data_IF_297717158425
#
_entry.id   IF_297717158425
#
_cell.length_a   1.000
_cell.length_b   1.000
_cell.length_c   1.000
_cell.angle_alpha   90.00
_cell.angle_beta   90.00
_cell.angle_gamma   90.00
#
_symmetry.space_group_name_H-M   'P 1'
#
loop_
_entity.id
_entity.type
_entity.pdbx_description
1 polymer ?
#
# COMPACT_ATOMS: atom_id res chain seq x y z
N UNK A 1 2.21 -16.45 -10.11
CA UNK A 1 1.79 -14.84 -9.49
C UNK A 1 1.96 -13.98 -10.87
N UNK A 2 0.67 -13.29 -10.23
CA UNK A 2 0.09 -12.13 -10.97
C UNK A 2 -0.20 -10.96 -10.16
N UNK A 3 0.29 -9.31 -10.58
CA UNK A 3 0.06 -8.22 -10.20
C UNK A 3 -0.75 -7.56 -10.97
N UNK A 4 -2.02 -6.75 -10.25
CA UNK A 4 -2.86 -5.98 -10.83
C UNK A 4 -2.92 -5.06 -10.30
N UNK A 5 -3.51 -3.63 -11.28
CA UNK A 5 -3.58 -2.79 -10.87
C UNK A 5 -5.19 -2.50 -10.17
N UNK A 6 -6.01 -1.81 -9.58
CA UNK A 6 -7.20 -1.85 -9.18
C UNK A 6 -7.92 -1.62 -9.92
N UNK A 7 -7.88 -0.52 -11.74
CA UNK A 7 -8.56 -1.30 -13.04
C UNK A 7 -8.32 -2.27 -13.43
N UNK A 8 -7.66 -3.56 -13.21
CA UNK A 8 -7.29 -4.49 -13.30
C UNK A 8 -6.16 -4.95 -14.59
N UNK A 9 -5.68 -3.78 -14.83
CA UNK A 9 -4.31 -3.94 -15.32
C UNK A 9 -3.03 -4.82 -15.00
N UNK A 10 -2.85 -5.84 -15.90
CA UNK A 10 -1.64 -7.09 -15.84
C UNK A 10 -0.23 -5.88 -15.65
N UNK A 11 0.32 -5.72 -14.05
CA UNK A 11 1.91 -4.72 -13.77
C UNK A 11 2.73 -6.05 -13.59
N UNK A 12 2.67 -7.52 -14.14
CA UNK A 12 3.55 -8.58 -13.21
C UNK A 12 4.61 -8.22 -14.11
N UNK A 13 4.91 -8.12 -15.18
CA UNK A 13 6.39 -7.62 -15.76
C UNK A 13 6.77 -6.38 -16.03
N UNK A 14 5.95 -5.15 -15.35
CA UNK A 14 6.60 -4.21 -15.13
C UNK A 14 7.30 -3.92 -13.56
N UNK A 15 6.95 -4.41 -12.64
CA UNK A 15 7.51 -4.62 -11.33
C UNK A 15 8.53 -5.64 -11.04
N UNK A 16 9.71 -6.14 -11.55
CA UNK A 16 9.88 -7.19 -11.49
C UNK A 16 10.66 -7.49 -10.19
N UNK A 17 11.11 -6.73 -9.21
CA UNK A 17 11.26 -7.18 -8.12
C UNK A 17 10.26 -7.35 -6.98
N UNK A 18 8.81 -6.83 -7.36
CA UNK A 18 7.88 -7.10 -6.36
C UNK A 18 7.25 -8.70 -6.85
N UNK A 19 7.46 -9.12 -8.08
CA UNK A 19 7.17 -10.29 -8.56
C UNK A 19 7.82 -11.44 -8.31
N UNK A 20 9.50 -11.20 -8.32
CA UNK A 20 10.42 -11.94 -7.78
C UNK A 20 9.84 -12.04 -6.32
N UNK A 21 9.72 -11.57 -5.48
CA UNK A 21 9.45 -11.55 -3.88
C UNK A 21 8.34 -12.24 -3.33
N UNK A 22 7.55 -11.82 -4.55
CA UNK A 22 6.15 -12.50 -4.32
C UNK A 22 5.84 -14.00 -4.46
N UNK A 23 6.77 -14.40 -5.80
CA UNK A 23 6.92 -16.03 -6.44
C UNK A 23 7.62 -16.92 -5.40
N UNK A 24 8.36 -15.78 -4.44
CA UNK A 24 9.08 -16.57 -3.13
C UNK A 24 8.15 -16.66 -1.45
N UNK A 25 7.19 -16.32 -1.50
CA UNK A 25 6.55 -16.24 -0.64
C UNK A 25 6.16 -17.53 -0.10
N UNK A 26 6.17 -17.93 1.34
CA UNK A 26 5.88 -19.74 1.72
C UNK A 26 4.24 -19.65 1.88
N UNK A 27 3.56 -19.66 0.56
CA UNK A 27 2.31 -20.08 0.91
C UNK A 27 1.58 -20.34 -0.70
N UNK A 28 0.91 -21.69 -0.58
CA UNK A 28 0.21 -22.33 -1.86
C UNK A 28 -0.45 -21.14 -2.49
N UNK A 29 -1.68 -20.16 -1.99
CA UNK A 29 -1.86 -19.30 -2.44
C UNK A 29 -2.23 -17.75 -1.36
N UNK A 30 -2.06 -16.54 -2.54
CA UNK A 30 -2.23 -15.40 -1.06
C UNK A 30 -2.91 -14.83 -2.25
N UNK A 31 -3.84 -13.32 -1.44
CA UNK A 31 -4.17 -12.61 -2.37
C UNK A 31 -3.54 -11.09 -1.53
N UNK A 32 -2.90 -10.42 -1.52
CA UNK A 32 -2.49 -9.33 -1.14
C UNK A 32 -2.77 -7.80 -1.46
N UNK A 33 -2.80 -6.57 -0.50
CA UNK A 33 -3.60 -5.46 -1.10
C UNK A 33 -2.29 -4.79 -0.61
N UNK A 34 -1.80 -4.12 -1.49
CA UNK A 34 -0.67 -3.17 -1.14
C UNK A 34 -0.57 -1.84 -2.54
N UNK A 35 0.68 -1.36 -2.05
CA UNK A 35 1.32 0.27 -2.79
C UNK A 35 2.31 0.03 -3.23
N UNK A 36 2.69 -0.19 -4.89
CA UNK A 36 3.78 0.00 -5.26
C UNK A 36 4.75 1.32 -5.22
N UNK A 37 5.44 1.44 -4.73
CA UNK A 37 6.83 2.45 -4.11
C UNK A 37 7.56 2.61 -4.86
N UNK A 38 7.80 3.74 -5.34
CA UNK A 38 9.26 3.92 -5.43
C UNK A 38 10.13 4.98 -4.35
N UNK A 39 11.31 4.85 -4.10
CA UNK A 39 11.46 5.74 -3.15
C UNK A 39 12.77 6.79 -3.84
N UNK A 40 12.74 8.19 -3.28
CA UNK A 40 13.60 8.95 -4.16
C UNK A 40 15.22 8.71 -3.26
N UNK A 41 16.01 9.88 -3.27
CA UNK A 41 17.27 9.34 -3.19
C UNK A 41 17.46 9.09 -1.21
N UNK A 42 16.59 10.33 -0.56
CA UNK A 42 16.24 10.25 0.48
C UNK A 42 15.47 9.22 1.19
N UNK A 43 14.97 8.31 0.50
CA UNK A 43 14.06 7.56 0.97
C UNK A 43 12.41 7.73 0.92
N UNK A 44 12.22 9.16 0.60
CA UNK A 44 10.78 9.29 0.68
C UNK A 44 10.22 8.82 -0.37
N UNK A 45 8.77 8.44 -0.51
CA UNK A 45 7.77 7.61 -1.76
C UNK A 45 7.81 8.79 -2.73
N UNK A 46 8.30 8.67 -3.69
CA UNK A 46 7.97 9.90 -5.04
C UNK A 46 7.01 8.82 -6.42
N UNK A 47 5.70 9.16 -6.37
CA UNK A 47 4.97 9.08 -7.23
C UNK A 47 5.62 9.40 -8.66
N UNK A 48 6.39 10.40 -8.87
CA UNK A 48 6.74 10.68 -10.79
C UNK A 48 8.14 9.83 -10.62
N UNK A 49 8.52 8.48 -10.14
CA UNK A 49 9.60 7.86 -10.63
C UNK A 49 8.79 6.29 -11.05
N UNK A 50 7.99 6.59 -10.62
CA UNK A 50 6.53 5.24 -10.82
C UNK A 50 5.90 5.76 -12.62
N UNK A 51 5.67 7.16 -12.19
CA UNK A 51 5.09 7.45 -13.46
C UNK A 51 5.74 7.33 -14.96
N UNK A 52 7.40 8.09 -14.78
CA UNK A 52 7.72 7.99 -15.81
C UNK A 52 8.39 7.09 -15.71
N UNK A 53 8.25 5.72 -15.48
CA UNK A 53 8.79 4.33 -15.70
C UNK A 53 10.49 4.10 -15.62
N UNK A 54 11.10 5.07 -14.89
CA UNK A 54 12.41 5.29 -15.11
C UNK A 54 12.93 4.28 -13.76
N UNK A 55 12.36 4.07 -13.29
CA UNK A 55 12.58 3.12 -11.78
C UNK A 55 11.79 2.00 -11.24
N UNK A 56 11.54 1.26 -12.47
CA UNK A 56 10.56 -0.04 -12.51
C UNK A 56 11.36 -1.05 -11.78
N UNK A 57 12.82 -1.00 -12.12
CA UNK A 57 13.30 -2.00 -11.51
C UNK A 57 13.28 -1.97 -9.86
N UNK A 58 13.47 -0.63 -9.40
CA UNK A 58 13.19 -0.43 -7.96
C UNK A 58 11.80 -0.42 -7.01
N UNK A 59 10.98 -0.52 -7.97
CA UNK A 59 9.56 -0.51 -7.03
C UNK A 59 9.35 -2.07 -6.48
N UNK A 60 8.81 -1.38 -5.16
CA UNK A 60 8.82 -2.69 -3.99
C UNK A 60 6.99 -2.10 -3.66
N UNK A 61 6.59 -3.46 -3.35
CA UNK A 61 5.08 -3.29 -2.55
C UNK A 61 5.37 -3.11 -1.32
N UNK A 62 4.40 -2.08 -0.56
CA UNK A 62 4.05 -1.74 1.04
C UNK A 62 2.58 -2.45 0.78
N UNK A 63 2.83 -3.73 1.18
CA UNK A 63 1.55 -4.73 1.35
C UNK A 63 0.89 -4.03 3.21
N UNK A 64 -0.71 -4.02 2.84
CA UNK A 64 -1.28 -3.07 4.33
C UNK A 64 -2.21 -4.22 4.72
N UNK A 65 -2.68 -5.12 3.56
CA UNK A 65 -3.87 -5.69 3.60
C UNK A 65 -3.47 -7.58 3.03
N UNK A 66 -4.62 -8.36 3.96
CA UNK A 66 -4.06 -10.00 3.39
C UNK A 66 -5.90 -10.35 2.93
N UNK A 67 -5.93 -11.06 2.05
CA UNK A 67 -7.42 -10.81 1.65
C UNK A 67 -7.54 -12.21 1.57
N UNK A 68 -7.10 -13.21 0.94
CA UNK A 68 -6.87 -14.70 0.76
C UNK A 68 -5.85 -14.97 1.34
N UNK A 69 -5.42 -16.49 1.63
CA UNK A 69 -4.42 -17.12 2.30
C UNK A 69 -4.96 -18.19 2.12
N UNK A 70 -4.16 -19.49 1.30
CA UNK A 70 -4.21 -21.12 1.20
C UNK A 70 -5.77 -21.44 0.31
N UNK A 71 -6.26 -20.52 0.20
CA UNK A 71 -7.60 -20.76 -0.27
C UNK A 71 -8.64 -20.03 0.74
N UNK A 72 -8.39 -19.45 1.72
CA UNK A 72 -9.34 -19.00 2.92
C UNK A 72 -9.51 -17.52 2.78
N UNK A 73 -10.93 -17.43 2.46
CA UNK A 73 -11.20 -16.09 2.32
C UNK A 73 -11.08 -15.32 3.60
N UNK A 74 -10.79 -14.42 4.10
CA UNK A 74 -10.00 -13.60 4.88
C UNK A 74 -10.98 -12.05 5.43
N UNK A 75 -11.38 -11.57 4.15
CA UNK A 75 -12.01 -10.20 4.33
C UNK A 75 -13.45 -10.46 5.26
N UNK A 76 -13.91 -11.28 5.57
CA UNK A 76 -14.52 -10.96 6.87
C UNK A 76 -14.29 -10.81 8.14
N UNK A 77 -12.92 -11.29 8.18
CA UNK A 77 -12.02 -11.29 9.21
C UNK A 77 -11.53 -9.67 9.73
N UNK A 78 -11.55 -9.65 11.28
CA UNK A 78 -11.29 -7.91 11.30
C UNK A 78 -9.57 -7.75 11.04
N UNK A 79 -9.47 -6.45 10.58
CA UNK A 79 -8.23 -5.95 9.88
C UNK A 79 -7.01 -6.34 10.93
N UNK A 80 -7.10 -6.28 12.03
CA UNK A 80 -5.85 -6.56 12.68
C UNK A 80 -5.38 -7.96 12.49
N UNK A 81 -6.42 -9.01 12.35
CA UNK A 81 -6.02 -10.51 12.47
C UNK A 81 -5.23 -10.38 10.94
N UNK A 82 -6.12 -10.01 9.83
CA UNK A 82 -5.43 -10.00 8.32
C UNK A 82 -3.96 -9.43 8.53
N UNK A 83 -3.86 -8.40 8.98
CA UNK A 83 -2.42 -7.57 9.16
C UNK A 83 -1.47 -8.31 9.90
N UNK A 84 -1.76 -8.98 11.10
CA UNK A 84 -0.99 -9.74 11.96
C UNK A 84 -0.63 -11.34 10.91
N UNK A 85 -1.38 -11.90 9.76
CA UNK A 85 -1.26 -12.84 9.47
C UNK A 85 -0.26 -12.63 8.15
N UNK A 86 -0.79 -11.37 7.66
CA UNK A 86 0.47 -11.05 6.60
C UNK A 86 1.16 -10.51 6.86
N UNK A 87 1.91 -9.98 8.29
CA UNK A 87 3.44 -9.37 8.72
C UNK A 87 3.90 -10.88 8.92
N UNK A 88 3.09 -11.95 9.64
CA UNK A 88 4.20 -13.31 9.69
C UNK A 88 4.56 -14.06 8.52
N UNK A 89 3.65 -13.58 7.46
CA UNK A 89 4.03 -14.63 5.76
C UNK A 89 5.18 -13.47 4.95
N UNK A 90 5.09 -12.45 5.28
CA UNK A 90 6.26 -11.23 4.72
C UNK A 90 7.22 -11.09 5.88
N UNK A 91 7.56 -11.20 7.05
CA UNK A 91 8.74 -11.55 8.05
C UNK A 91 10.05 -11.73 7.34
N UNK A 92 9.83 -12.68 6.47
CA UNK A 92 11.18 -13.42 5.89
C UNK A 92 11.29 -13.10 4.58
N UNK A 93 10.41 -12.01 3.75
CA UNK A 93 10.28 -11.73 2.58
C UNK A 93 11.77 -11.39 1.41
N UNK A 94 11.89 -11.47 0.36
CA UNK A 94 13.01 -10.91 -0.39
C UNK A 94 12.86 -9.59 -0.32
N UNK A 95 13.57 -8.60 -0.19
CA UNK A 95 13.69 -7.38 -1.08
C UNK A 95 12.63 -7.15 -2.18
N UNK A 96 11.60 -6.25 -2.01
CA UNK A 96 10.18 -5.93 -2.80
C UNK A 96 8.91 -6.21 -2.36
N UNK A 97 9.21 -6.63 -1.48
CA UNK A 97 7.43 -6.49 -0.73
C UNK A 97 8.16 -5.84 1.16
N UNK A 98 7.28 -5.35 1.35
CA UNK A 98 7.67 -4.76 2.67
C UNK A 98 6.31 -4.61 3.76
N UNK A 99 6.13 -5.18 4.82
CA UNK A 99 5.15 -4.86 5.32
C UNK A 99 5.07 -3.66 5.96
N UNK A 100 3.64 -2.80 5.49
CA UNK A 100 3.19 -1.69 5.97
C UNK A 100 2.91 -1.35 7.10
N UNK A 101 3.87 -0.89 7.97
CA UNK A 101 3.15 -1.01 9.69
C UNK A 101 2.50 -0.22 9.68
N UNK A 102 1.74 0.05 10.95
CA UNK A 102 0.70 0.93 11.12
C UNK A 102 1.12 1.60 12.97
N UNK A 103 0.38 3.12 12.56
CA UNK A 103 0.45 2.97 13.96
C UNK A 103 -1.16 3.44 14.80
N UNK A 104 -0.84 2.94 16.03
CA UNK A 104 -2.01 3.30 16.79
C UNK A 104 -1.87 4.34 17.53
N UNK A 105 -3.06 5.08 17.48
CA UNK A 105 -3.62 6.42 18.55
C UNK A 105 -4.65 7.12 17.90
N UNK A 106 -4.31 8.08 18.20
CA UNK A 106 -5.59 9.67 18.17
C UNK A 106 -5.41 9.60 16.45
N UNK A 107 -6.30 9.88 15.84
CA UNK A 107 -6.37 10.20 14.09
C UNK A 107 -5.74 11.81 13.65
N UNK A 108 -6.33 12.25 14.42
CA UNK A 108 -6.24 13.76 14.24
C UNK A 108 -4.44 13.86 14.81
N UNK A 109 -3.74 13.76 16.28
CA UNK A 109 -2.61 13.34 16.53
C UNK A 109 -1.66 12.75 15.37
N UNK A 110 -1.77 11.87 15.16
CA UNK A 110 -1.06 11.39 14.16
C UNK A 110 -1.03 11.69 12.65
N UNK A 111 -2.15 12.33 12.16
CA UNK A 111 -1.97 13.27 11.14
C UNK A 111 -1.11 14.54 11.00
N UNK A 112 -1.53 15.24 12.23
CA UNK A 112 -0.85 16.57 12.63
C UNK A 112 0.92 16.14 12.19
N UNK A 113 1.30 15.12 12.71
CA UNK A 113 2.62 14.62 13.11
C UNK A 113 3.17 13.98 11.18
N UNK A 114 2.22 13.54 10.65
CA UNK A 114 2.26 13.05 9.31
C UNK A 114 2.74 14.47 8.36
N UNK A 115 1.65 15.44 8.72
CA UNK A 115 2.02 16.85 8.14
C UNK A 115 3.32 17.84 8.57
N UNK A 116 3.60 17.49 10.23
CA UNK A 116 4.69 18.22 10.20
C UNK A 116 5.98 17.25 9.38
N UNK A 117 6.01 16.24 9.20
CA UNK A 117 7.10 15.45 8.68
C UNK A 117 7.15 15.96 6.94
N UNK A 118 6.24 16.42 6.18
CA UNK A 118 5.80 16.54 5.14
C UNK A 118 5.39 15.56 4.03
N UNK A 119 4.29 14.41 4.92
CA UNK A 119 3.85 13.47 4.18
C UNK A 119 2.52 13.73 3.66
N UNK A 120 2.51 12.96 2.47
CA UNK A 120 1.08 13.20 1.57
C UNK A 120 0.09 13.07 2.85
N UNK A 121 -0.07 12.65 3.25
CA UNK A 121 -1.18 11.98 4.46
C UNK A 121 -1.25 10.47 5.10
N UNK A 122 -2.30 10.43 5.53
CA UNK A 122 -2.68 9.24 6.51
C UNK A 122 -4.14 8.33 5.41
N UNK A 123 -4.04 7.21 6.12
CA UNK A 123 -5.40 6.37 5.31
C UNK A 123 -5.22 6.04 7.10
N UNK A 124 -6.54 6.28 7.77
CA UNK A 124 -7.08 5.87 9.45
C UNK A 124 -7.76 4.77 8.65
N UNK A 125 -7.84 3.52 9.59
CA UNK A 125 -8.60 2.03 9.01
C UNK A 125 -9.08 1.75 10.63
N UNK A 126 -10.59 1.75 10.65
CA UNK A 126 -11.11 0.74 12.17
C UNK A 126 -10.22 -0.85 12.25
N UNK A 127 -9.91 -0.99 13.39
CA UNK A 127 -8.87 -2.08 13.57
C UNK A 127 -9.34 -3.72 13.31
N UNK A 128 -10.97 -3.41 13.84
CA UNK A 128 -12.14 -4.48 13.64
C UNK A 128 -12.88 -4.41 12.53
N UNK A 129 -12.54 -3.69 11.53
CA UNK A 129 -13.09 -3.66 10.34
C UNK A 129 -13.16 -4.86 9.66
N UNK A 130 -14.22 -5.36 8.26
CA UNK A 130 -14.00 -6.49 7.55
C UNK A 130 -13.46 -5.77 6.07
N UNK A 131 -12.66 -6.42 5.66
CA UNK A 131 -12.54 -5.66 4.48
C UNK A 131 -13.62 -5.53 3.08
N UNK A 132 -13.72 -4.50 2.94
CA UNK A 132 -14.73 -3.58 1.68
C UNK A 132 -13.55 -3.56 0.14
N UNK A 133 -13.83 -3.33 -1.04
CA UNK A 133 -13.93 -3.50 -1.93
C UNK A 133 -14.08 -2.08 -2.36
N UNK A 134 -13.40 -0.98 -2.93
CA UNK A 134 -14.10 0.46 -3.08
C UNK A 134 -14.09 1.15 -1.86
N UNK A 135 -14.66 2.21 -1.91
CA UNK A 135 -15.22 3.16 -0.97
C UNK A 135 -15.27 2.19 0.85
N UNK A 136 -15.02 2.59 1.62
CA UNK A 136 -15.37 2.06 2.84
C UNK A 136 -15.39 3.14 3.78
N UNK A 137 -16.51 3.12 4.79
CA UNK A 137 -17.19 4.21 5.78
C UNK A 137 -15.74 3.82 7.26
N UNK A 138 -14.94 2.37 7.15
CA UNK A 138 -14.09 2.14 7.64
C UNK A 138 -12.65 2.59 7.25
N UNK A 139 -12.43 3.10 6.48
CA UNK A 139 -11.11 3.44 6.02
C UNK A 139 -11.18 5.30 5.38
N UNK A 140 -10.58 5.68 6.23
CA UNK A 140 -10.82 7.33 5.77
C UNK A 140 -8.96 7.73 5.26
N UNK A 141 -9.18 8.37 4.53
CA UNK A 141 -7.88 9.01 3.64
C UNK A 141 -8.29 10.77 3.63
N UNK A 142 -6.61 10.91 4.83
CA UNK A 142 -6.63 12.71 4.95
C UNK A 142 -5.38 12.75 4.24
N UNK A 143 -5.54 13.71 3.84
CA UNK A 143 -4.65 13.90 2.41
C UNK A 143 -4.29 15.41 3.14
N UNK A 144 -2.74 15.74 2.51
CA UNK A 144 -2.08 17.32 4.05
C UNK A 144 -2.15 18.06 2.71
N UNK A 145 -2.79 19.02 2.96
CA UNK A 145 -3.32 20.04 1.73
C UNK A 145 -1.62 20.95 1.65
N UNK A 146 -0.51 20.96 2.63
CA UNK A 146 0.45 21.54 2.31
C UNK A 146 2.05 20.77 1.36
N UNK A 147 1.12 19.52 1.16
CA UNK A 147 2.69 18.92 0.14
C UNK A 147 2.09 18.89 -1.46
N UNK A 148 3.22 19.16 -1.73
CA UNK A 148 3.26 19.45 -3.18
C UNK A 148 2.81 18.70 -3.78
N UNK A 149 2.77 17.01 -4.04
CA UNK A 149 2.34 16.25 -4.47
C UNK A 149 0.00 16.25 -4.44
N UNK A 150 -0.04 16.40 -3.43
CA UNK A 150 -1.70 16.94 -2.65
C UNK A 150 -1.90 18.05 -4.09
N UNK A 151 -0.96 19.44 -3.70
CA UNK A 151 -1.35 20.90 -4.38
C UNK A 151 -1.57 20.51 -5.98
N UNK A 152 -0.34 19.71 -6.55
CA UNK A 152 -0.24 19.30 -8.12
C UNK A 152 -1.25 18.26 -8.73
N UNK A 153 -2.25 17.47 -7.22
CA UNK A 153 -3.20 16.45 -7.64
C UNK A 153 -4.81 17.33 -8.01
N UNK A 154 -4.42 18.02 -7.11
CA UNK A 154 -5.79 19.26 -6.91
C UNK A 154 -5.63 19.98 -8.11
N UNK A 155 -4.72 20.26 -8.76
CA UNK A 155 -4.42 21.37 -9.84
C UNK A 155 -4.92 20.57 -11.14
N UNK A 156 -4.53 19.31 -11.05
CA UNK A 156 -4.35 18.47 -12.85
C UNK A 156 -5.94 18.45 -12.64
N UNK A 157 -7.07 17.90 -11.43
CA UNK A 157 -8.01 17.41 -11.61
C UNK A 157 -8.90 19.25 -12.02
N UNK A 158 -8.68 20.45 -11.53
CA UNK A 158 -9.51 21.49 -12.08
C UNK A 158 -9.18 21.73 -13.10
N UNK A 159 -8.17 20.98 -14.53
CA UNK A 159 -7.65 20.96 -15.48
C UNK A 159 -8.59 20.20 -16.37
N UNK A 160 -9.47 19.51 -16.18
CA UNK A 160 -10.46 18.92 -16.48
C UNK A 160 -11.61 19.17 -16.84
#
# INVERSE_FOLDING_TARGET
MRLYSRPGNDLTHRFPLIADALARLRSRSCIIDGEAVACDDNGLASFERIRYRQHDGDVFLYAFDLIELNGDDLRRDPLQVRKATLGSIVAKARPGIRFNEHIEGDGPTVFAHACKMGLEGIVSKRKYSAYRSGRSPDWLKMKNPACAAVTREAEEDWSK
#
